data_IF_034941650075
#
_entry.id   IF_034941650075
#
_cell.length_a   1.000
_cell.length_b   1.000
_cell.length_c   1.000
_cell.angle_alpha   90.00
_cell.angle_beta   90.00
_cell.angle_gamma   90.00
#
_symmetry.space_group_name_H-M   'P 1'
#
loop_
_entity.id
_entity.type
_entity.pdbx_description
1 polymer ?
#
# COMPACT_ATOMS: atom_id res chain seq x y z
N UNK A 1 2.15 -11.69 -8.54
CA UNK A 1 2.20 -11.86 -7.24
C UNK A 1 3.36 -12.21 -6.18
N UNK A 2 3.76 -13.59 -6.58
CA UNK A 2 4.82 -14.59 -5.84
C UNK A 2 6.11 -14.17 -6.09
N UNK A 3 6.60 -13.65 -7.05
CA UNK A 3 7.92 -12.69 -7.63
C UNK A 3 8.09 -11.43 -6.86
N UNK A 4 6.87 -10.50 -6.64
CA UNK A 4 6.73 -9.30 -6.27
C UNK A 4 7.50 -9.61 -4.45
N UNK A 5 6.71 -10.56 -3.76
CA UNK A 5 6.99 -11.12 -2.32
C UNK A 5 8.52 -11.29 -2.48
N UNK A 6 9.15 -12.32 -3.61
CA UNK A 6 10.35 -12.53 -3.53
C UNK A 6 11.10 -11.50 -3.88
N UNK A 7 10.67 -10.12 -4.31
CA UNK A 7 11.98 -9.35 -4.35
C UNK A 7 11.63 -8.03 -3.20
N UNK A 8 10.47 -7.62 -2.65
CA UNK A 8 10.64 -7.64 -1.25
C UNK A 8 11.50 -7.85 0.08
N UNK A 9 11.51 -9.97 -0.03
CA UNK A 9 12.16 -10.33 0.58
C UNK A 9 13.38 -10.05 0.08
N UNK A 10 14.04 -10.17 -1.00
CA UNK A 10 15.40 -10.05 -1.53
C UNK A 10 15.68 -8.73 -0.52
N UNK A 11 15.01 -7.40 -0.84
CA UNK A 11 15.41 -6.22 -0.45
C UNK A 11 15.09 -6.31 1.50
N UNK A 12 15.01 -6.94 2.20
CA UNK A 12 14.75 -6.86 3.49
C UNK A 12 13.51 -6.21 3.92
N UNK A 13 12.45 -6.47 2.94
CA UNK A 13 11.07 -5.63 3.08
C UNK A 13 10.69 -6.90 3.91
N UNK A 14 10.63 -7.46 5.11
CA UNK A 14 9.34 -8.88 5.61
C UNK A 14 8.56 -8.09 6.27
N UNK A 15 8.60 -7.02 7.03
CA UNK A 15 7.40 -6.81 8.07
C UNK A 15 5.97 -5.91 7.16
N UNK A 16 4.80 -5.95 6.82
CA UNK A 16 3.52 -5.61 7.03
C UNK A 16 2.63 -4.84 7.93
N UNK A 17 1.98 -4.18 7.47
CA UNK A 17 1.06 -3.49 8.52
C UNK A 17 -0.05 -2.95 7.05
N UNK A 18 -1.34 -3.01 7.10
CA UNK A 18 -2.13 -2.31 6.77
C UNK A 18 -4.16 -3.31 6.68
N UNK A 19 -4.58 -2.85 5.93
CA UNK A 19 -6.43 -2.75 6.27
C UNK A 19 -6.33 -3.73 4.71
N UNK A 20 -6.94 -5.19 5.29
CA UNK A 20 -7.07 -6.16 3.56
C UNK A 20 -7.97 -5.40 2.95
N UNK A 21 -8.08 -5.99 1.90
CA UNK A 21 -8.87 -5.67 0.52
C UNK A 21 -9.45 -6.65 -0.23
N UNK A 22 -10.72 -6.41 -0.84
CA UNK A 22 -10.61 -7.52 -1.99
C UNK A 22 -9.86 -7.46 -3.03
N UNK A 23 -9.34 -6.48 -3.57
CA UNK A 23 -8.12 -6.11 -4.46
C UNK A 23 -7.00 -6.90 -4.06
N UNK A 24 -6.59 -6.78 -3.00
CA UNK A 24 -5.22 -7.45 -2.51
C UNK A 24 -5.93 -8.88 -2.08
N UNK A 25 -6.70 -9.90 -2.63
CA UNK A 25 -7.21 -10.89 -2.05
C UNK A 25 -5.42 -11.80 -2.14
N UNK A 26 -5.27 -11.95 -3.31
CA UNK A 26 -3.80 -12.59 -3.27
C UNK A 26 -2.75 -12.36 -2.93
N UNK A 27 -2.62 -10.80 -2.38
CA UNK A 27 -1.90 -10.45 -1.23
C UNK A 27 -1.85 -11.01 0.21
N UNK A 28 -3.31 -11.00 0.71
CA UNK A 28 -3.99 -11.49 1.75
C UNK A 28 -3.35 -12.86 1.89
N UNK A 29 -3.54 -13.68 1.21
CA UNK A 29 -3.11 -15.21 0.91
C UNK A 29 -1.79 -15.67 1.24
N UNK A 30 -1.03 -14.11 1.20
CA UNK A 30 0.36 -14.25 1.53
C UNK A 30 0.77 -14.16 2.89
N UNK A 31 -0.46 -12.90 3.36
CA UNK A 31 0.37 -12.58 4.82
C UNK A 31 -0.35 -13.67 5.49
N UNK A 32 -1.38 -13.90 5.07
CA UNK A 32 -1.89 -15.38 6.49
C UNK A 32 -0.52 -16.46 6.29
N UNK A 33 0.08 -16.78 5.32
CA UNK A 33 1.11 -18.09 6.19
C UNK A 33 2.94 -17.14 5.95
N UNK A 34 2.52 -16.26 6.70
CA UNK A 34 3.87 -15.36 7.10
C UNK A 34 3.64 -14.98 8.86
N UNK A 35 4.51 -15.36 9.47
CA UNK A 35 5.03 -14.85 10.78
C UNK A 35 3.79 -13.59 11.44
N UNK A 36 2.89 -13.75 12.43
CA UNK A 36 2.14 -12.77 13.04
C UNK A 36 2.99 -11.75 13.48
N UNK A 37 4.54 -11.78 14.00
CA UNK A 37 5.19 -10.80 14.28
C UNK A 37 5.39 -9.89 13.18
N UNK A 38 5.74 -10.39 11.89
CA UNK A 38 5.67 -9.76 10.87
C UNK A 38 4.43 -9.00 9.38
N UNK A 39 3.78 -9.61 10.11
CA UNK A 39 1.83 -9.23 9.60
C UNK A 39 0.93 -8.81 10.94
N UNK A 40 0.99 -7.09 10.89
CA UNK A 40 -0.34 -6.53 11.74
C UNK A 40 -1.36 -6.04 10.95
N UNK A 41 -2.43 -6.56 10.60
CA UNK A 41 -3.74 -5.98 10.46
C UNK A 41 -4.16 -4.77 11.38
N UNK A 42 -4.06 -3.93 10.73
CA UNK A 42 -4.35 -2.51 11.47
C UNK A 42 -6.12 -2.29 11.46
N UNK A 43 -6.44 -0.91 12.72
CA UNK A 43 -7.62 -0.81 12.72
C UNK A 43 -7.95 0.30 11.42
N UNK A 44 -7.39 1.11 11.08
CA UNK A 44 -7.35 1.55 10.19
C UNK A 44 -5.78 2.12 9.37
N UNK A 45 -6.04 2.84 7.89
CA UNK A 45 -5.06 3.04 7.54
C UNK A 45 -3.92 3.97 8.45
N UNK A 46 -3.98 5.11 8.73
CA UNK A 46 -3.57 5.49 9.89
C UNK A 46 -2.55 4.73 10.86
N UNK A 47 -3.55 4.03 11.91
CA UNK A 47 -2.85 3.18 12.45
C UNK A 47 -1.85 2.45 12.06
N UNK A 48 -2.25 1.82 10.41
CA UNK A 48 -0.62 0.98 9.68
C UNK A 48 0.38 1.81 9.64
N UNK A 49 0.05 3.04 9.05
CA UNK A 49 1.01 3.28 9.17
C UNK A 49 1.84 3.92 10.21
N UNK A 50 1.44 4.25 11.42
CA UNK A 50 1.66 4.58 12.82
C UNK A 50 2.74 3.38 13.15
N UNK A 51 2.14 2.36 13.09
CA UNK A 51 3.38 0.98 13.22
C UNK A 51 4.32 0.84 12.33
N UNK A 52 3.96 1.08 11.34
CA UNK A 52 5.13 0.90 10.41
C UNK A 52 6.48 1.86 10.52
N UNK A 53 5.85 3.12 10.75
CA UNK A 53 7.06 3.97 11.25
C UNK A 53 7.35 3.52 12.89
N UNK A 54 6.82 3.35 13.28
CA UNK A 54 7.50 2.69 14.76
C UNK A 54 8.53 1.11 14.26
N UNK A 55 8.14 0.15 13.25
CA UNK A 55 9.22 -0.90 13.42
C UNK A 55 10.32 -0.06 12.49
N UNK A 56 10.11 0.93 11.41
CA UNK A 56 11.23 1.53 10.73
C UNK A 56 12.42 1.93 11.82
N UNK A 57 11.65 3.18 12.91
CA UNK A 57 12.45 3.60 13.92
C UNK A 57 12.83 2.52 15.15
N UNK A 58 12.54 1.79 15.32
CA UNK A 58 13.27 0.40 16.44
C UNK A 58 13.91 -0.58 15.40
N UNK A 59 14.37 -0.25 13.88
CA UNK A 59 14.42 -1.56 13.49
C UNK A 59 15.46 -0.89 12.25
N UNK A 60 15.37 0.29 11.93
CA UNK A 60 15.91 0.69 10.45
C UNK A 60 15.78 -0.36 9.18
N UNK A 61 14.36 -0.97 9.34
CA UNK A 61 14.31 -1.87 7.80
C UNK A 61 12.84 -1.33 7.14
N UNK A 62 12.97 -1.10 6.47
CA UNK A 62 11.93 -0.64 5.40
C UNK A 62 10.44 -1.36 5.32
N UNK A 63 9.10 -0.88 6.15
CA UNK A 63 8.11 -1.30 5.60
C UNK A 63 7.45 -1.64 4.44
N UNK A 64 6.79 -2.69 4.49
CA UNK A 64 5.30 -2.48 3.64
C UNK A 64 4.15 -2.24 4.55
N UNK A 65 2.94 -0.96 3.69
CA UNK A 65 1.87 -0.40 4.27
C UNK A 65 0.93 -0.71 2.97
N UNK A 66 0.10 -1.56 3.44
CA UNK A 66 -0.99 -2.11 2.11
C UNK A 66 -2.31 -1.58 2.62
N UNK A 67 -3.45 -1.45 1.87
CA UNK A 67 -5.00 -0.82 1.60
C UNK A 67 -5.42 -0.82 0.40
N UNK A 68 -6.47 -0.34 0.54
CA UNK A 68 -7.54 0.31 -0.62
C UNK A 68 -7.24 1.85 -0.92
N UNK A 69 -7.51 2.18 -1.87
CA UNK A 69 -7.37 3.35 -2.63
C UNK A 69 -8.37 4.18 -1.54
N UNK A 70 -9.23 3.90 -0.90
CA UNK A 70 -9.93 4.59 -0.42
C UNK A 70 -9.38 4.72 1.00
N UNK A 71 -8.84 4.49 1.26
CA UNK A 71 -7.24 4.86 2.33
C UNK A 71 -6.62 5.97 2.49
N UNK A 72 -6.79 6.53 1.25
CA UNK A 72 -5.75 7.69 1.27
C UNK A 72 -6.10 7.91 1.99
N UNK A 73 -7.18 8.82 2.26
CA UNK A 73 -7.39 9.81 3.18
C UNK A 73 -7.39 9.47 4.67
N UNK A 74 -6.71 8.43 5.19
CA UNK A 74 -6.66 8.40 6.55
C UNK A 74 -5.00 7.93 6.61
N UNK A 75 -4.39 8.02 5.07
CA UNK A 75 -2.90 8.02 4.69
C UNK A 75 -2.46 9.25 5.00
N UNK A 76 -3.02 10.74 4.27
CA UNK A 76 -2.10 11.71 3.86
C UNK A 76 -1.40 12.07 5.31
N UNK A 77 -2.34 12.32 6.56
CA UNK A 77 -1.63 12.96 7.45
C UNK A 77 -1.01 12.36 8.04
N UNK A 78 -0.84 11.34 8.44
CA UNK A 78 0.54 10.74 8.77
C UNK A 78 1.50 10.42 7.41
N UNK A 79 1.64 10.52 6.88
CA UNK A 79 2.26 11.00 5.53
C UNK A 79 2.81 11.95 5.36
N UNK A 80 2.05 13.21 5.26
CA UNK A 80 2.69 14.69 5.80
C UNK A 80 3.31 14.82 6.67
N UNK A 81 2.66 14.51 7.71
CA UNK A 81 3.73 14.83 9.11
C UNK A 81 4.69 13.89 9.88
N UNK A 82 4.89 12.75 9.30
CA UNK A 82 6.00 12.13 9.80
C UNK A 82 6.61 11.34 8.57
N UNK A 83 6.00 10.85 7.39
CA UNK A 83 6.95 10.56 6.44
C UNK A 83 7.71 10.91 5.81
N UNK A 84 7.03 11.84 5.12
CA UNK A 84 7.47 12.81 3.59
C UNK A 84 9.28 13.13 4.33
N UNK A 85 9.91 13.30 2.79
CA UNK A 85 11.47 13.46 3.30
C UNK A 85 11.35 15.01 3.99
N UNK A 86 10.77 16.11 4.04
CA UNK A 86 10.54 17.24 4.41
C UNK A 86 10.69 17.29 5.68
N UNK A 87 10.51 15.81 6.83
CA UNK A 87 9.81 15.63 7.91
C UNK A 87 11.39 14.51 8.69
N UNK A 88 10.87 13.47 8.47
CA UNK A 88 11.59 12.53 9.26
C UNK A 88 12.28 11.49 7.94
N UNK A 89 11.37 12.15 6.61
CA UNK A 89 12.35 11.05 5.65
C UNK A 89 12.59 9.37 5.97
N UNK A 90 11.14 8.94 6.32
CA UNK A 90 11.00 7.44 6.55
C UNK A 90 10.66 6.86 5.35
N UNK A 91 11.56 5.65 4.66
CA UNK A 91 11.17 4.97 3.46
C UNK A 91 10.44 3.62 3.97
N UNK A 92 9.14 3.87 3.02
CA UNK A 92 8.44 2.88 2.83
C UNK A 92 8.16 2.14 1.57
N UNK A 93 7.54 0.77 1.64
CA UNK A 93 6.75 0.23 0.50
C UNK A 93 5.40 0.63 0.78
N UNK A 94 4.52 1.02 -0.52
CA UNK A 94 3.18 1.15 -0.26
C UNK A 94 2.26 0.31 -1.54
N UNK A 95 1.10 -0.83 -1.27
CA UNK A 95 0.71 -1.51 -1.74
C UNK A 95 -0.44 -0.88 -1.72
N UNK A 96 -1.37 -0.26 -2.81
CA UNK A 96 -2.69 0.14 -2.73
C UNK A 96 -3.71 -0.88 -3.68
N UNK A 97 -4.59 -1.12 -3.58
CA UNK A 97 -6.29 -2.08 -4.11
C UNK A 97 -6.59 -0.79 -4.84
N UNK A 98 -6.61 -0.58 -6.07
CA UNK A 98 -7.28 0.70 -7.04
C UNK A 98 -8.98 0.09 -7.32
N UNK A 99 -9.56 0.05 -6.58
CA UNK A 99 -11.12 0.14 -6.61
C UNK A 99 -11.59 1.58 -7.10
N UNK A 100 -12.54 1.42 -8.40
CA UNK A 100 -13.05 2.27 -9.17
C UNK A 100 -12.21 2.85 -10.20
N UNK A 101 -10.96 1.91 -10.48
CA UNK A 101 -10.44 2.28 -12.05
C UNK A 101 -11.02 2.87 -13.31
N UNK A 102 -10.35 3.79 -13.61
CA UNK A 102 -11.26 4.60 -15.10
C UNK A 102 -11.68 3.76 -16.25
N UNK A 103 -12.70 2.85 -16.41
CA UNK A 103 -12.49 2.12 -17.66
C UNK A 103 -12.60 0.59 -17.03
N UNK A 104 -12.89 0.56 -16.23
CA UNK A 104 -13.12 -0.90 -14.68
C UNK A 104 -14.67 -0.53 -14.35
N UNK A 105 -15.39 -1.36 -14.35
CA UNK A 105 -16.86 -1.49 -13.93
C UNK A 105 -16.14 -1.87 -12.09
N UNK A 106 -16.59 -0.78 -11.43
CA UNK A 106 -16.75 -1.12 -10.23
C UNK A 106 -17.91 -0.40 -9.55
N UNK A 107 -18.29 -0.76 -8.23
CA UNK A 107 -19.66 -0.06 -6.94
C UNK A 107 -19.53 1.29 -7.19
N UNK A 108 -20.71 1.91 -7.43
CA UNK A 108 -20.45 3.14 -7.34
C UNK A 108 -19.97 4.12 -6.39
N UNK A 109 -19.99 3.51 -4.87
CA UNK A 109 -19.10 4.31 -3.91
C UNK A 109 -17.50 4.27 -4.51
N UNK A 110 -16.88 3.58 -5.40
CA UNK A 110 -15.46 3.43 -6.07
C UNK A 110 -15.68 4.62 -6.95
N UNK A 111 -16.58 4.89 -7.97
CA UNK A 111 -16.15 5.62 -9.22
C UNK A 111 -15.37 7.13 -8.61
N UNK A 112 -15.81 7.74 -7.64
CA UNK A 112 -15.07 8.76 -7.42
C UNK A 112 -13.41 9.06 -7.05
N UNK A 113 -14.05 7.77 -6.22
CA UNK A 113 -12.09 7.86 -5.26
C UNK A 113 -10.98 6.90 -6.42
N UNK A 114 -11.68 5.87 -7.10
CA UNK A 114 -10.93 5.63 -8.23
C UNK A 114 -10.00 6.81 -9.35
N UNK A 115 -11.27 7.39 -9.48
CA UNK A 115 -10.56 8.79 -10.30
C UNK A 115 -9.63 9.72 -9.97
N UNK A 116 -9.68 10.12 -8.72
CA UNK A 116 -9.44 10.86 -7.85
C UNK A 116 -7.71 10.37 -7.44
N UNK A 117 -7.14 9.10 -7.36
CA UNK A 117 -6.59 8.35 -6.78
C UNK A 117 -5.28 8.30 -7.47
N UNK A 118 -4.55 8.96 -8.54
CA UNK A 118 -3.45 8.92 -9.33
C UNK A 118 -3.28 10.56 -8.54
N UNK A 119 -4.06 11.28 -9.51
CA UNK A 119 -3.98 12.73 -8.98
C UNK A 119 -3.49 13.15 -7.66
N UNK A 120 -4.24 12.01 -6.84
CA UNK A 120 -3.84 12.28 -5.30
C UNK A 120 -2.43 12.07 -4.58
N UNK A 121 -2.00 10.97 -5.86
CA UNK A 121 -0.69 10.17 -5.09
C UNK A 121 0.41 11.68 -5.43
N UNK A 122 0.24 11.97 -7.20
CA UNK A 122 1.01 13.04 -7.45
C UNK A 122 1.12 14.12 -7.11
N UNK A 123 -0.05 14.83 -6.60
CA UNK A 123 -0.03 15.70 -5.31
C UNK A 123 0.91 15.70 -4.49
N UNK A 124 0.81 14.65 -3.74
CA UNK A 124 1.48 14.30 -2.73
C UNK A 124 2.94 14.09 -2.85
N UNK A 125 3.29 13.99 -4.26
CA UNK A 125 4.60 13.42 -4.66
C UNK A 125 5.62 12.07 -4.45
N UNK A 126 4.03 11.38 -4.80
CA UNK A 126 4.70 9.62 -4.34
C UNK A 126 4.57 8.73 -5.79
N UNK A 127 5.76 8.73 -6.46
CA UNK A 127 6.20 7.58 -7.06
C UNK A 127 5.33 6.69 -7.10
N UNK A 128 5.07 6.00 -8.01
CA UNK A 128 4.15 5.11 -8.36
C UNK A 128 4.56 3.79 -9.53
N UNK A 129 4.27 2.31 -9.44
CA UNK A 129 3.89 1.59 -10.65
C UNK A 129 2.72 0.88 -10.43
N UNK A 130 2.31 0.79 -11.65
CA UNK A 130 0.56 -0.10 -11.66
C UNK A 130 0.98 -1.17 -12.47
N UNK A 131 0.35 -2.12 -11.54
CA UNK A 131 0.38 -3.42 -11.65
C UNK A 131 -0.93 -4.00 -11.95
N UNK A 132 -1.00 -4.52 -13.20
CA UNK A 132 -2.17 -4.98 -14.04
C UNK A 132 -2.27 -5.86 -13.98
N UNK A 133 -3.36 -7.07 -13.86
CA UNK A 133 -3.34 -8.31 -14.48
C UNK A 133 -3.54 -8.95 -15.56
N UNK A 134 -3.20 -10.14 -15.67
CA UNK A 134 -3.31 -10.47 -17.62
C UNK A 134 -4.76 -10.76 -17.71
N UNK A 135 -5.41 -11.06 -17.22
CA UNK A 135 -6.68 -11.67 -17.30
C UNK A 135 -8.02 -10.91 -17.28
N UNK A 136 -8.63 -10.65 -18.28
CA UNK A 136 -9.76 -9.88 -19.00
C UNK A 136 -10.88 -9.02 -18.36
N UNK A 137 -11.19 -9.60 -17.36
CA UNK A 137 -12.90 -9.33 -16.46
C UNK A 137 -12.84 -8.96 -15.00
N UNK A 138 -11.98 -9.46 -14.21
CA UNK A 138 -11.88 -9.14 -13.25
C UNK A 138 -10.15 -8.46 -12.07
N UNK A 139 -9.35 -7.97 -13.32
CA UNK A 139 -8.07 -8.03 -12.79
C UNK A 139 -8.04 -6.29 -12.46
N UNK A 140 -8.16 -5.36 -11.29
CA UNK A 140 -8.00 -4.03 -10.81
C UNK A 140 -6.33 -4.27 -10.88
N UNK A 141 -6.33 -2.93 -11.22
CA UNK A 141 -4.80 -2.52 -10.89
C UNK A 141 -4.41 -2.71 -9.34
N UNK A 142 -3.19 -2.62 -9.02
CA UNK A 142 -2.50 -2.54 -7.87
C UNK A 142 -1.57 -1.45 -7.89
N UNK A 143 -1.62 -0.58 -7.24
CA UNK A 143 -0.57 0.47 -7.41
C UNK A 143 0.43 0.38 -6.00
N UNK A 144 1.69 0.51 -6.52
CA UNK A 144 3.32 0.27 -5.38
C UNK A 144 4.05 1.74 -5.87
N UNK A 145 4.14 1.74 -4.94
CA UNK A 145 5.02 2.76 -4.49
C UNK A 145 6.56 1.88 -4.11
N UNK A 146 7.52 2.40 -4.35
CA UNK A 146 8.70 2.27 -3.45
C UNK A 146 10.21 3.60 -3.43
N UNK A 147 10.08 3.30 -2.24
CA UNK A 147 11.48 4.42 -2.04
C UNK A 147 12.76 3.53 -1.64
N UNK A 148 13.11 2.66 -2.51
CA UNK A 148 14.29 2.31 -2.29
C UNK A 148 15.23 2.78 -2.83
N UNK A 149 15.47 3.54 -2.88
CA UNK A 149 16.92 4.37 -4.27
C UNK A 149 17.61 4.18 -3.27
#
# INVERSE_FOLDING_TARGET
IKNFFKLLKKNKVDFFSGVPDSVLKSTNEYFDKIKKTKHIIAANEGSAVATSIGYYLSTGKVPCVYFQNSGLGNFINPYASLLHREIYDIPFVLLIGWRGEPGIIDEPQHKFQGKITLELLDLLNIEYILIRGNNSSCDRSIIINSCLD
#
